data_IF_645575688767
#
_entry.id   IF_645575688767
#
_cell.length_a   1.000
_cell.length_b   1.000
_cell.length_c   1.000
_cell.angle_alpha   90.00
_cell.angle_beta   90.00
_cell.angle_gamma   90.00
#
_symmetry.space_group_name_H-M   'P 1'
#
loop_
_entity.id
_entity.type
_entity.pdbx_description
1 polymer ?
#
# COMPACT_ATOMS: atom_id res chain seq x y z
N UNK A 1 -9.31 3.60 -18.84
CA UNK A 1 -8.59 2.76 -18.60
C UNK A 1 -7.87 1.57 -19.42
N UNK A 2 -7.02 0.96 -19.63
CA UNK A 2 -6.48 0.09 -20.19
C UNK A 2 -7.63 -1.45 -19.58
N UNK A 3 -7.59 -2.52 -20.83
CA UNK A 3 -7.68 -3.93 -20.36
C UNK A 3 -7.03 -4.37 -19.13
N UNK A 4 -5.75 -4.40 -19.46
CA UNK A 4 -4.65 -5.08 -18.42
C UNK A 4 -4.86 -4.08 -16.72
N UNK A 5 -4.69 -3.10 -17.15
CA UNK A 5 -4.90 -2.21 -15.85
C UNK A 5 -6.03 -2.42 -14.85
N UNK A 6 -7.50 -2.77 -15.66
CA UNK A 6 -8.49 -2.89 -14.84
C UNK A 6 -8.19 -4.86 -14.76
N UNK A 7 -7.27 -5.48 -15.23
CA UNK A 7 -7.16 -6.85 -14.59
C UNK A 7 -6.47 -6.69 -13.38
N UNK A 8 -5.69 -5.54 -13.38
CA UNK A 8 -4.73 -5.63 -12.11
C UNK A 8 -5.17 -5.09 -11.03
N UNK A 9 -6.03 -4.01 -11.13
CA UNK A 9 -7.18 -3.39 -10.21
C UNK A 9 -7.80 -4.01 -9.55
N UNK A 10 -8.91 -4.79 -10.35
CA UNK A 10 -9.56 -6.23 -9.86
C UNK A 10 -9.29 -7.07 -9.17
N UNK A 11 -7.87 -7.74 -9.92
CA UNK A 11 -6.94 -8.73 -9.14
C UNK A 11 -6.69 -8.12 -7.79
N UNK A 12 -6.58 -6.84 -7.73
CA UNK A 12 -6.12 -6.23 -6.16
C UNK A 12 -7.06 -6.31 -5.39
N UNK A 13 -8.07 -5.80 -5.73
CA UNK A 13 -9.38 -5.81 -4.99
C UNK A 13 -10.06 -7.01 -4.38
N UNK A 14 -9.36 -8.07 -4.75
CA UNK A 14 -9.71 -9.45 -4.31
C UNK A 14 -8.30 -9.83 -2.97
N UNK A 15 -8.06 -9.10 -2.70
CA UNK A 15 -6.73 -9.24 -2.25
C UNK A 15 -7.19 -8.46 -0.72
N UNK A 16 -7.24 -9.45 0.45
CA UNK A 16 -7.51 -8.38 2.04
C UNK A 16 -6.16 -8.07 2.65
N UNK A 17 -4.62 -8.25 2.39
CA UNK A 17 -3.73 -7.80 2.23
C UNK A 17 -2.87 -7.69 1.35
N UNK A 18 -1.35 -6.74 1.96
CA UNK A 18 -0.53 -6.66 0.79
C UNK A 18 -0.26 -7.44 -0.31
N UNK A 19 0.25 -7.15 -0.97
CA UNK A 19 0.52 -8.33 -2.20
C UNK A 19 2.01 -7.44 -3.02
N UNK A 20 2.65 -8.33 -3.46
CA UNK A 20 3.81 -8.14 -3.97
C UNK A 20 3.29 -7.93 -5.88
N UNK A 21 4.23 -7.26 -6.65
CA UNK A 21 3.65 -7.52 -7.70
C UNK A 21 3.58 -8.91 -8.55
N UNK A 22 4.52 -8.91 -8.25
CA UNK A 22 5.28 -10.83 -8.59
C UNK A 22 4.31 -11.92 -8.55
N UNK A 23 3.26 -11.69 -6.64
CA UNK A 23 2.82 -12.36 -6.18
C UNK A 23 1.12 -12.32 -7.29
N UNK A 24 0.73 -10.78 -7.36
CA UNK A 24 -0.20 -10.41 -8.16
C UNK A 24 -0.39 -11.22 -9.29
N UNK A 25 0.83 -10.76 -10.48
CA UNK A 25 1.30 -11.16 -11.86
C UNK A 25 0.64 -12.41 -11.82
N UNK A 26 1.46 -13.44 -10.29
CA UNK A 26 1.34 -15.23 -10.68
C UNK A 26 -0.37 -15.45 -10.55
N UNK A 27 -1.05 -14.96 -9.67
CA UNK A 27 -2.43 -14.86 -9.80
C UNK A 27 -3.31 -14.65 -11.25
N UNK A 28 -2.88 -13.39 -11.57
CA UNK A 28 -3.24 -13.07 -12.82
C UNK A 28 -3.33 -14.04 -13.90
N UNK A 29 -2.15 -14.92 -14.07
CA UNK A 29 -1.41 -15.98 -14.59
C UNK A 29 -2.69 -17.54 -14.67
N UNK A 30 -3.01 -17.31 -13.51
CA UNK A 30 -3.54 -18.48 -13.17
C UNK A 30 -5.34 -18.26 -13.58
N UNK A 31 -5.62 -16.88 -13.50
CA UNK A 31 -6.55 -16.49 -14.12
C UNK A 31 -6.78 -16.41 -15.67
N UNK A 32 -5.43 -17.21 -16.69
CA UNK A 32 -5.44 -16.99 -17.79
C UNK A 32 -5.06 -15.35 -18.59
N UNK A 33 -4.92 -14.87 -17.41
CA UNK A 33 -4.35 -13.37 -17.76
C UNK A 33 -2.90 -12.90 -18.90
N UNK A 34 -3.26 -12.50 -19.83
CA UNK A 34 -2.11 -12.31 -21.08
C UNK A 34 -1.21 -11.22 -20.31
N UNK A 35 -1.53 -10.65 -19.05
CA UNK A 35 -0.96 -9.71 -18.64
C UNK A 35 0.59 -9.69 -18.35
N UNK A 36 1.68 -9.04 -18.69
CA UNK A 36 3.11 -9.30 -18.56
C UNK A 36 3.89 -8.41 -16.97
N UNK A 37 4.37 -9.01 -16.20
CA UNK A 37 5.03 -8.62 -15.06
C UNK A 37 5.12 -7.56 -15.26
N UNK A 38 6.32 -6.56 -16.22
CA UNK A 38 6.65 -4.99 -16.55
C UNK A 38 5.39 -4.40 -16.36
N UNK A 39 4.26 -4.66 -16.85
CA UNK A 39 2.70 -4.02 -17.04
C UNK A 39 2.45 -4.01 -15.71
N UNK A 40 2.29 -5.01 -14.77
CA UNK A 40 1.69 -4.73 -13.53
C UNK A 40 3.00 -3.88 -12.61
N UNK A 41 3.96 -4.11 -12.82
CA UNK A 41 4.64 -2.95 -11.85
C UNK A 41 3.84 -2.02 -12.24
N UNK A 42 4.13 -1.42 -13.79
CA UNK A 42 3.69 0.18 -14.27
C UNK A 42 2.43 0.31 -14.00
N UNK A 43 1.50 -0.47 -13.79
CA UNK A 43 0.25 -0.34 -13.56
C UNK A 43 0.12 0.28 -11.95
N UNK A 44 1.12 -1.01 -11.09
CA UNK A 44 1.12 -0.44 -9.57
C UNK A 44 1.39 0.67 -9.30
N UNK A 45 2.53 1.44 -9.78
CA UNK A 45 3.47 2.50 -9.63
C UNK A 45 2.17 3.76 -10.20
N UNK A 46 1.65 3.59 -10.81
CA UNK A 46 0.84 4.66 -11.49
C UNK A 46 -0.40 4.53 -10.49
N UNK A 47 -0.76 3.81 -10.19
CA UNK A 47 -2.06 3.77 -9.57
C UNK A 47 -1.25 4.31 -7.94
N UNK A 48 -0.21 3.83 -7.14
CA UNK A 48 0.37 4.54 -5.88
C UNK A 48 0.92 5.85 -6.52
N UNK A 49 1.17 6.44 -7.73
CA UNK A 49 1.32 7.92 -7.71
C UNK A 49 0.10 8.32 -7.75
N UNK A 50 -1.38 7.82 -7.92
CA UNK A 50 -2.69 8.53 -8.00
C UNK A 50 -3.19 8.35 -6.60
N UNK A 51 -2.85 8.04 -5.63
CA UNK A 51 -3.23 7.67 -4.34
C UNK A 51 -4.27 6.13 -4.17
N UNK A 52 -4.30 5.50 -5.61
CA UNK A 52 -5.36 4.46 -5.32
C UNK A 52 -5.02 3.35 -4.41
N UNK A 53 -3.36 3.33 -4.48
CA UNK A 53 -2.78 1.98 -3.91
C UNK A 53 -2.03 2.71 -2.86
N UNK A 54 -1.92 1.95 -1.61
CA UNK A 54 -0.83 2.20 -0.99
C UNK A 54 0.02 1.30 -1.22
N UNK A 55 1.58 1.59 -0.84
CA UNK A 55 2.68 0.96 -0.70
C UNK A 55 3.21 0.84 0.87
N UNK A 56 4.18 -0.29 0.79
CA UNK A 56 4.63 -0.79 1.79
C UNK A 56 5.65 -1.70 1.82
N UNK A 57 6.40 -1.61 2.69
CA UNK A 57 8.16 -2.44 2.87
C UNK A 57 7.94 -2.90 3.80
N UNK A 58 8.05 -4.41 3.80
CA UNK A 58 8.37 -5.87 4.67
C UNK A 58 10.18 -5.80 4.50
N UNK A 59 10.69 -5.53 5.76
CA UNK A 59 12.05 -5.78 5.78
C UNK A 59 13.17 -5.24 4.67
N UNK A 60 12.83 -4.19 3.72
CA UNK A 60 13.38 -2.80 3.27
C UNK A 60 13.82 -3.66 1.68
N UNK A 61 13.18 -4.59 1.42
CA UNK A 61 13.60 -5.32 -0.15
C UNK A 61 12.80 -5.36 -1.03
N UNK A 62 10.87 -5.42 -0.91
CA UNK A 62 10.27 -5.83 -2.05
C UNK A 62 9.18 -4.80 -1.61
N UNK A 63 8.39 -4.00 -2.53
CA UNK A 63 7.34 -3.10 -2.25
C UNK A 63 6.02 -3.94 -2.16
N UNK A 64 5.13 -3.76 -1.07
CA UNK A 64 4.23 -4.58 -1.43
C UNK A 64 2.66 -3.22 -1.52
N UNK A 65 1.96 -4.04 -2.22
CA UNK A 65 0.83 -3.09 -2.69
C UNK A 65 -0.66 -3.42 -2.16
N UNK A 66 -1.27 -2.52 -2.06
CA UNK A 66 -2.46 -2.75 -1.25
C UNK A 66 -4.06 -1.37 -1.58
N UNK A 67 -4.98 -2.07 -2.08
CA UNK A 67 -6.02 -1.42 -2.13
C UNK A 67 -6.23 -0.28 -1.27
N UNK A 68 -6.30 1.27 -1.37
CA UNK A 68 -6.81 2.09 -0.43
C UNK A 68 -8.02 2.73 -0.30
N UNK A 69 -8.19 3.40 0.78
CA UNK A 69 -9.48 4.26 0.36
C UNK A 69 -8.38 5.52 0.19
N UNK A 70 -9.29 6.71 -0.62
CA UNK A 70 -9.01 7.67 -0.52
C UNK A 70 -9.17 8.55 0.57
N UNK A 71 -9.64 8.25 1.60
CA UNK A 71 -9.19 9.07 3.10
C UNK A 71 -8.21 8.97 3.64
N UNK A 72 -6.99 9.47 4.27
CA UNK A 72 -6.53 10.12 5.27
C UNK A 72 -6.24 8.75 5.84
N UNK A 73 -5.57 8.05 5.76
CA UNK A 73 -5.17 7.19 6.97
C UNK A 73 -3.76 6.49 6.73
N UNK A 74 -3.15 5.36 8.17
CA UNK A 74 -1.97 4.91 8.54
C UNK A 74 -2.28 3.58 8.74
N UNK A 75 -1.05 2.78 8.81
CA UNK A 75 -1.36 1.10 8.37
C UNK A 75 -0.15 0.60 9.60
N UNK A 76 -1.36 -0.61 10.18
CA UNK A 76 -0.46 -1.22 11.21
C UNK A 76 -0.15 -2.29 10.29
N UNK A 77 1.02 -3.03 10.35
CA UNK A 77 1.55 -4.21 9.34
C UNK A 77 2.26 -5.43 10.35
N UNK A 78 1.48 -6.33 10.07
CA UNK A 78 2.50 -7.98 10.51
C UNK A 78 3.58 -7.93 9.50
N UNK A 79 4.80 -8.35 10.48
CA UNK A 79 6.03 -8.30 10.18
C UNK A 79 5.89 -9.96 9.32
N UNK A 80 5.41 -10.62 10.02
CA UNK A 80 5.37 -12.15 9.36
C UNK A 80 4.57 -12.83 8.78
N UNK A 81 3.16 -12.47 8.90
CA UNK A 81 1.80 -12.65 8.07
C UNK A 81 1.32 -11.56 6.69
N UNK A 82 1.66 -10.23 7.07
CA UNK A 82 1.62 -9.06 6.41
C UNK A 82 0.16 -8.81 6.44
N UNK A 83 -0.59 -9.17 7.18
CA UNK A 83 -1.60 -8.94 7.96
C UNK A 83 -1.68 -6.96 7.53
N UNK A 84 -2.50 -6.34 7.43
CA UNK A 84 -2.06 -4.82 7.23
C UNK A 84 -3.71 -4.56 7.77
N UNK A 85 -3.84 -3.70 8.93
CA UNK A 85 -5.00 -2.56 9.52
C UNK A 85 -4.76 -1.31 9.09
N UNK A 86 -6.17 -0.79 8.37
CA UNK A 86 -5.70 0.49 7.93
C UNK A 86 -6.59 1.11 9.74
N UNK A 87 -5.74 2.93 9.60
CA UNK A 87 -5.90 2.99 11.18
C UNK A 87 -5.90 4.79 10.38
N UNK A 88 -7.39 5.09 10.82
CA UNK A 88 -8.06 6.38 10.38
C UNK A 88 -7.72 7.63 11.30
N UNK A 89 -7.56 6.83 12.24
CA UNK A 89 -7.26 8.01 13.63
C UNK A 89 -5.94 8.47 13.29
N UNK A 90 -5.55 9.89 13.07
CA UNK A 90 -4.61 10.42 13.26
C UNK A 90 -4.01 11.43 14.41
N UNK A 91 -3.22 10.83 15.45
CA UNK A 91 -3.41 11.57 16.82
C UNK A 91 -1.90 12.53 16.45
N UNK A 92 -1.31 12.89 15.30
CA UNK A 92 -0.15 13.54 15.26
C UNK A 92 0.26 14.75 14.85
N UNK A 93 -1.23 15.76 14.72
CA UNK A 93 -1.46 17.15 14.15
C UNK A 93 -0.94 18.14 15.16
N UNK A 94 -0.88 17.23 16.20
CA UNK A 94 -0.47 18.52 17.33
C UNK A 94 1.32 18.71 17.44
N UNK A 95 1.99 17.43 17.54
CA UNK A 95 3.25 17.20 17.36
C UNK A 95 3.89 17.78 16.10
N UNK A 96 3.35 17.91 14.66
CA UNK A 96 3.63 17.83 13.65
C UNK A 96 3.10 19.11 13.15
N UNK A 97 2.20 20.07 13.48
CA UNK A 97 2.60 21.14 13.84
C UNK A 97 3.63 22.02 14.52
N UNK A 98 3.64 21.51 15.94
CA UNK A 98 4.99 22.24 16.28
C UNK A 98 6.43 21.99 15.89
N UNK A 99 6.53 20.65 15.53
CA UNK A 99 7.70 20.30 14.49
C UNK A 99 8.05 20.80 13.95
N UNK A 100 7.05 21.21 12.87
CA UNK A 100 7.09 22.18 11.24
C UNK A 100 7.19 23.16 11.72
N UNK A 101 6.68 24.43 12.83
CA UNK A 101 6.69 25.58 13.29
C UNK A 101 8.49 25.50 13.53
N UNK A 102 8.59 24.87 14.41
CA UNK A 102 10.43 25.13 15.22
C UNK A 102 11.30 25.09 13.81
N UNK A 103 10.77 24.12 12.65
CA UNK A 103 11.71 24.29 11.48
C UNK A 103 11.36 24.73 10.31
N UNK A 104 10.24 25.88 9.89
CA UNK A 104 9.75 26.54 9.00
C UNK A 104 9.15 25.72 8.16
N UNK A 105 8.33 24.79 8.20
CA UNK A 105 8.14 23.88 6.92
C UNK A 105 6.95 23.98 7.06
N UNK A 106 6.15 23.94 5.94
CA UNK A 106 5.12 23.84 5.46
C UNK A 106 4.68 21.90 5.20
N UNK A 107 3.75 21.62 6.09
CA UNK A 107 3.38 20.09 6.17
C UNK A 107 2.73 19.68 4.68
N UNK A 108 2.59 19.20 3.60
CA UNK A 108 2.03 18.99 2.67
C UNK A 108 1.25 17.22 2.51
N UNK A 109 1.99 16.61 3.25
CA UNK A 109 1.43 15.35 3.66
C UNK A 109 2.13 14.67 4.61
N UNK A 110 1.86 13.57 5.47
CA UNK A 110 1.96 12.48 6.26
C UNK A 110 1.54 10.91 5.67
N UNK A 111 2.96 10.34 6.22
CA UNK A 111 2.47 8.87 6.44
C UNK A 111 3.10 8.12 7.54
N UNK A 112 2.33 7.28 8.01
CA UNK A 112 2.68 6.41 9.23
C UNK A 112 2.54 5.15 9.01
N UNK A 113 4.02 4.38 9.41
CA UNK A 113 3.38 2.69 8.65
C UNK A 113 4.14 2.12 10.13
N UNK A 114 3.20 1.35 10.90
CA UNK A 114 3.71 0.98 12.32
C UNK A 114 3.79 -0.79 12.02
N UNK A 115 4.99 -1.12 12.01
CA UNK A 115 5.39 -2.84 11.37
C UNK A 115 5.40 -3.41 13.61
N UNK A 116 4.73 -3.99 13.46
CA UNK A 116 4.46 -5.28 14.48
C UNK A 116 4.29 -6.86 13.86
N UNK A 117 4.08 -7.27 15.54
CA UNK A 117 3.08 -8.86 14.66
C UNK A 117 2.12 -8.77 16.05
N UNK A 118 1.24 -9.32 14.88
CA UNK A 118 -0.25 -9.57 14.59
C UNK A 118 -0.81 -10.20 16.18
N UNK A 119 -1.85 -10.52 16.38
CA UNK A 119 -2.06 -11.57 17.75
C UNK A 119 -2.09 -12.67 17.73
N UNK A 120 -1.61 -13.33 16.52
CA UNK A 120 -1.63 -14.92 15.47
C UNK A 120 -0.12 -15.05 15.74
N UNK A 121 0.63 -13.91 15.43
CA UNK A 121 2.37 -14.38 15.17
C UNK A 121 2.70 -14.16 16.33
N UNK A 122 2.31 -13.14 17.38
CA UNK A 122 3.30 -12.65 18.77
C UNK A 122 3.30 -14.02 19.53
#
# INVERSE_FOLDING_TARGET
MTRSRLEVLRELARERDDVTAQALWHRLRERDSQTGLATVYRTLSLLADKGVVDTMSHHGTELCYRLCTEAHHHHLVCANCHRVVEIEQCGLGNWLDTVTKQHGFVVTDHRVEITGLCRACR
#
